data_IF_903949762489
#
_entry.id   IF_903949762489
#
_cell.length_a   1.000
_cell.length_b   1.000
_cell.length_c   1.000
_cell.angle_alpha   90.00
_cell.angle_beta   90.00
_cell.angle_gamma   90.00
#
_symmetry.space_group_name_H-M   'P 1'
#
loop_
_entity.id
_entity.type
_entity.pdbx_description
1 polymer ?
#
# COMPACT_ATOMS: atom_id res chain seq x y z
N UNK A 1 -16.64 -17.75 -32.27
CA UNK A 1 -16.28 -17.20 -30.50
C UNK A 1 -15.96 -15.84 -30.78
N UNK A 2 -16.58 -15.46 -30.52
CA UNK A 2 -16.11 -13.19 -30.38
C UNK A 2 -14.37 -13.23 -30.03
N UNK A 3 -13.69 -12.88 -30.54
CA UNK A 3 -12.24 -12.69 -30.32
C UNK A 3 -12.13 -12.42 -28.77
N UNK A 4 -11.30 -12.76 -28.37
CA UNK A 4 -11.14 -12.53 -26.59
C UNK A 4 -10.15 -10.79 -26.55
N UNK A 5 -10.48 -9.88 -26.02
CA UNK A 5 -10.43 -8.67 -25.26
C UNK A 5 -8.89 -8.50 -25.39
N UNK A 6 -8.16 -7.32 -25.64
CA UNK A 6 -6.72 -6.95 -25.02
C UNK A 6 -6.77 -6.09 -24.39
N UNK A 7 -6.15 -6.17 -23.44
CA UNK A 7 -5.49 -4.99 -23.03
C UNK A 7 -4.21 -4.72 -22.39
N UNK A 8 -3.40 -3.40 -22.63
CA UNK A 8 -2.14 -3.31 -22.35
C UNK A 8 -1.96 -2.60 -20.68
N UNK A 9 -1.25 -2.99 -19.93
CA UNK A 9 -1.35 -2.29 -18.75
C UNK A 9 0.04 -1.56 -18.69
N UNK A 10 -0.05 -0.40 -18.19
CA UNK A 10 1.36 0.17 -17.76
C UNK A 10 1.17 0.30 -16.37
N UNK A 11 2.75 -0.35 -16.00
CA UNK A 11 3.23 -0.66 -14.89
C UNK A 11 3.03 -1.44 -14.19
N UNK A 12 3.99 -2.50 -13.93
CA UNK A 12 4.29 -3.92 -13.11
C UNK A 12 4.13 -3.69 -11.32
N UNK A 13 3.88 -2.46 -10.74
CA UNK A 13 3.56 -2.82 -9.70
C UNK A 13 2.39 -3.49 -9.13
N UNK A 14 1.99 -3.44 -8.03
CA UNK A 14 1.17 -4.45 -7.32
C UNK A 14 -0.13 -3.85 -7.89
N UNK A 15 -1.05 -2.86 -8.49
CA UNK A 15 -1.95 -2.85 -9.18
C UNK A 15 -2.00 -3.44 -10.44
N UNK A 16 -1.04 -3.38 -11.22
CA UNK A 16 -1.16 -4.03 -12.66
C UNK A 16 -0.75 -5.60 -12.44
N UNK A 17 0.26 -5.92 -11.99
CA UNK A 17 0.10 -7.22 -12.06
C UNK A 17 -0.94 -8.09 -11.38
N UNK A 18 -1.83 -7.39 -10.29
CA UNK A 18 -3.06 -8.49 -9.72
C UNK A 18 -4.15 -8.10 -10.83
N UNK A 19 -4.37 -6.98 -11.33
CA UNK A 19 -5.09 -6.82 -12.58
C UNK A 19 -4.55 -7.63 -13.78
N UNK A 20 -3.61 -7.92 -13.93
CA UNK A 20 -2.45 -8.57 -15.10
C UNK A 20 -3.22 -10.08 -14.80
N UNK A 21 -3.18 -10.86 -13.71
CA UNK A 21 -3.35 -11.31 -13.15
C UNK A 21 -4.90 -11.67 -13.58
N UNK A 22 -5.90 -11.41 -12.73
CA UNK A 22 -6.94 -11.59 -12.75
C UNK A 22 -8.24 -11.30 -13.86
N UNK A 23 -7.74 -10.19 -15.46
CA UNK A 23 -8.11 -10.16 -16.22
C UNK A 23 -7.69 -11.16 -16.86
N UNK A 24 -6.36 -11.70 -17.09
CA UNK A 24 -5.58 -13.46 -18.06
C UNK A 24 -7.18 -14.17 -17.51
N UNK A 25 -6.94 -14.43 -16.42
CA UNK A 25 -8.41 -15.36 -15.55
C UNK A 25 -9.26 -15.13 -16.26
N UNK A 26 -9.98 -14.08 -16.37
CA UNK A 26 -11.07 -13.73 -17.08
C UNK A 26 -11.30 -13.89 -18.38
N UNK A 27 -9.99 -14.31 -18.94
CA UNK A 27 -10.14 -14.21 -20.74
C UNK A 27 -9.51 -13.47 -21.39
N UNK A 28 -9.23 -12.29 -20.81
CA UNK A 28 -8.15 -11.67 -21.67
C UNK A 28 -7.12 -11.60 -22.19
N UNK A 29 -6.81 -11.13 -23.34
CA UNK A 29 -5.03 -11.15 -23.93
C UNK A 29 -4.32 -9.75 -23.16
N UNK A 30 -3.60 -10.20 -22.08
CA UNK A 30 -2.78 -8.97 -21.20
C UNK A 30 -1.57 -8.88 -21.51
N UNK A 31 -0.80 -7.88 -21.96
CA UNK A 31 0.14 -7.36 -21.59
C UNK A 31 0.45 -6.34 -20.68
N UNK A 32 1.75 -6.57 -20.39
CA UNK A 32 2.26 -5.15 -18.92
C UNK A 32 3.63 -4.78 -19.60
N UNK A 33 3.56 -3.49 -19.56
CA UNK A 33 5.22 -2.47 -19.56
C UNK A 33 5.37 -2.02 -18.19
N UNK A 34 6.44 -2.36 -18.16
CA UNK A 34 7.15 -1.15 -17.18
C UNK A 34 8.61 -0.32 -17.13
N UNK A 35 9.05 0.60 -17.15
CA UNK A 35 10.46 1.37 -17.18
C UNK A 35 11.61 0.24 -16.98
N UNK A 36 10.75 -0.34 -15.79
CA UNK A 36 12.76 -1.09 -15.03
C UNK A 36 12.38 -2.47 -14.85
N UNK A 37 12.91 -2.98 -14.52
CA UNK A 37 13.04 -4.13 -14.10
C UNK A 37 11.94 -4.82 -13.00
N UNK A 38 11.22 -5.78 -12.91
CA UNK A 38 10.03 -5.73 -11.87
C UNK A 38 10.80 -7.50 -10.99
N UNK A 39 10.42 -6.65 -9.87
CA UNK A 39 10.14 -5.40 -9.06
C UNK A 39 10.34 -4.66 -9.35
N UNK A 40 10.03 -3.10 -10.10
CA UNK A 40 10.95 -1.96 -9.68
C UNK A 40 11.30 -1.44 -8.42
N UNK A 41 12.51 -1.13 -8.42
CA UNK A 41 12.90 -0.34 -6.83
C UNK A 41 12.66 0.51 -6.45
N UNK A 42 11.70 1.61 -7.69
CA UNK A 42 11.48 3.05 -7.23
C UNK A 42 9.86 2.68 -7.28
N UNK A 43 8.93 1.82 -7.59
CA UNK A 43 7.87 1.75 -7.13
C UNK A 43 7.31 1.54 -5.28
N UNK A 44 6.44 2.02 -5.24
CA UNK A 44 5.81 1.99 -4.06
C UNK A 44 5.42 0.65 -3.39
N UNK A 45 5.33 -0.12 -4.09
CA UNK A 45 4.87 -1.25 -3.99
C UNK A 45 6.30 -2.25 -3.85
N UNK A 46 7.23 -1.41 -3.98
CA UNK A 46 8.50 -2.66 -3.98
C UNK A 46 9.54 -1.77 -2.30
N UNK A 47 9.39 -2.57 -1.28
CA UNK A 47 10.09 -2.42 -0.43
C UNK A 47 10.50 -3.67 0.59
N UNK A 48 10.78 -3.57 1.92
CA UNK A 48 11.60 -5.48 1.89
C UNK A 48 9.92 -5.26 2.87
N UNK A 49 9.60 -4.60 3.66
CA UNK A 49 7.92 -4.74 4.40
C UNK A 49 6.75 -3.77 4.21
N UNK A 50 5.68 -4.17 4.65
CA UNK A 50 4.41 -3.66 4.11
C UNK A 50 3.35 -3.99 5.34
N UNK A 51 2.73 -2.93 6.22
CA UNK A 51 1.75 -3.69 6.84
C UNK A 51 0.45 -3.98 6.33
N UNK A 52 -0.10 -5.32 6.56
CA UNK A 52 -1.25 -5.92 6.95
C UNK A 52 -2.18 -6.21 7.46
N UNK A 53 -3.46 -5.27 7.63
CA UNK A 53 -4.40 -5.24 8.94
C UNK A 53 -5.78 -4.77 7.84
N UNK A 54 -6.74 -5.14 8.69
CA UNK A 54 -7.95 -4.68 8.50
C UNK A 54 -8.40 -3.40 9.60
N UNK A 55 -7.61 -2.35 10.09
CA UNK A 55 -8.56 -1.80 11.05
C UNK A 55 -8.55 -0.69 10.50
N UNK A 56 -9.53 -0.23 10.31
CA UNK A 56 -9.89 1.22 9.39
C UNK A 56 -11.31 1.87 10.05
N UNK A 57 -11.00 1.93 11.53
CA UNK A 57 -12.18 3.05 12.23
C UNK A 57 -13.59 1.92 12.07
N UNK A 58 -14.27 2.98 11.84
CA UNK A 58 -15.38 2.92 11.71
C UNK A 58 -15.86 2.83 10.24
N UNK A 59 -15.13 2.80 9.08
CA UNK A 59 -15.59 2.05 7.75
C UNK A 59 -15.26 0.93 7.31
N UNK A 60 -16.70 0.69 7.20
CA UNK A 60 -17.43 -1.22 6.87
C UNK A 60 -16.32 -1.67 5.29
N UNK A 61 -16.50 -0.78 4.74
CA UNK A 61 -15.92 -0.75 3.28
C UNK A 61 -14.27 -1.18 3.43
N UNK A 62 -13.46 -0.54 3.92
CA UNK A 62 -11.74 -0.79 4.22
C UNK A 62 -11.64 -1.81 5.09
N UNK A 63 -12.55 -1.89 5.87
CA UNK A 63 -12.59 -3.45 6.67
C UNK A 63 -12.58 -4.58 6.48
N UNK A 64 -14.11 -4.34 5.62
CA UNK A 64 -14.04 -6.21 4.94
C UNK A 64 -13.56 -6.31 3.94
N UNK A 65 -12.79 -4.95 3.19
CA UNK A 65 -11.91 -5.62 1.86
C UNK A 65 -10.42 -6.00 3.11
N UNK A 66 -10.12 -5.85 3.87
CA UNK A 66 -9.22 -6.19 4.83
C UNK A 66 -9.15 -7.44 5.20
N UNK A 67 -10.40 -7.51 5.85
CA UNK A 67 -10.58 -9.30 6.16
C UNK A 67 -10.46 -9.98 5.32
N UNK A 68 -11.18 -9.74 4.12
CA UNK A 68 -11.23 -10.22 2.86
C UNK A 68 -9.94 -10.80 2.39
N UNK A 69 -8.91 -9.68 2.36
CA UNK A 69 -7.25 -9.75 2.28
C UNK A 69 -6.31 -10.41 3.06
N UNK A 70 -6.70 -10.26 4.39
CA UNK A 70 -6.06 -11.60 5.33
C UNK A 70 -6.57 -12.69 4.88
N UNK A 71 -7.65 -13.24 4.62
CA UNK A 71 -7.74 -14.42 4.28
C UNK A 71 -7.23 -15.16 3.20
N UNK A 72 -7.20 -14.48 2.37
CA UNK A 72 -6.26 -14.16 0.91
C UNK A 72 -4.56 -14.46 0.77
N UNK A 73 -4.55 -13.50 1.99
CA UNK A 73 -2.75 -13.74 2.28
C UNK A 73 -2.54 -15.08 2.67
N UNK A 74 -3.44 -15.78 3.38
CA UNK A 74 -3.01 -17.35 3.60
C UNK A 74 -2.62 -17.61 2.81
N UNK A 75 -4.00 -17.92 1.72
CA UNK A 75 -3.75 -18.49 0.43
C UNK A 75 -2.82 -18.21 -0.60
N UNK A 76 -1.96 -16.83 -0.71
CA UNK A 76 -0.97 -16.69 -1.11
C UNK A 76 0.24 -17.60 -0.59
N UNK A 77 0.52 -17.22 0.92
CA UNK A 77 1.60 -18.14 1.15
C UNK A 77 1.83 -19.66 0.76
N UNK A 78 0.07 -20.13 0.53
CA UNK A 78 0.41 -21.74 0.64
C UNK A 78 0.38 -21.76 -1.08
N UNK A 79 0.10 -21.10 -2.06
CA UNK A 79 0.62 -21.00 -2.98
C UNK A 79 1.64 -21.13 -3.54
N UNK A 80 2.44 -19.66 -3.46
CA UNK A 80 3.90 -19.59 -2.87
C UNK A 80 4.94 -20.61 -2.85
N UNK A 81 4.40 -21.15 -1.81
CA UNK A 81 5.46 -22.64 -1.07
C UNK A 81 6.48 -21.30 -0.02
N UNK A 82 6.34 -20.51 0.22
CA UNK A 82 6.94 -19.51 0.94
C UNK A 82 6.66 -18.42 1.58
N UNK A 83 7.01 -17.92 3.07
CA UNK A 83 5.95 -16.84 3.50
C UNK A 83 6.09 -15.46 2.58
N UNK A 84 5.22 -15.44 2.53
CA UNK A 84 5.19 -13.58 1.49
C UNK A 84 4.75 -12.83 2.57
N UNK A 85 3.55 -13.43 3.23
CA UNK A 85 2.87 -12.73 4.61
C UNK A 85 3.09 -13.43 6.14
N UNK A 86 3.69 -12.41 7.23
CA UNK A 86 3.49 -13.28 7.89
C UNK A 86 2.75 -12.45 9.31
N UNK A 87 1.77 -13.36 9.79
CA UNK A 87 0.39 -12.84 10.40
C UNK A 87 1.01 -13.26 11.75
N UNK A 88 1.97 -12.19 12.91
CA UNK A 88 2.58 -11.84 13.74
C UNK A 88 1.51 -11.02 14.71
N UNK A 89 0.27 -10.86 14.03
CA UNK A 89 -0.77 -9.73 14.79
C UNK A 89 -0.35 -8.50 14.90
N UNK A 90 -0.98 -7.65 15.01
CA UNK A 90 -0.70 -5.84 14.69
C UNK A 90 -1.18 -5.28 16.00
N UNK A 91 0.06 -4.39 16.54
CA UNK A 91 -0.39 -3.97 17.47
C UNK A 91 -0.73 -2.69 17.34
N UNK A 92 -1.82 -2.25 18.16
CA UNK A 92 -2.34 -0.48 18.28
C UNK A 92 -2.11 0.11 19.42
N UNK A 93 -1.36 1.11 19.62
CA UNK A 93 -1.14 1.66 20.88
C UNK A 93 -1.73 3.50 20.48
N UNK A 94 -1.81 3.92 21.39
CA UNK A 94 -2.54 5.30 21.83
C UNK A 94 -1.57 5.71 22.98
N UNK A 95 -1.25 7.16 22.79
CA UNK A 95 -0.45 7.93 23.86
C UNK A 95 -1.65 8.66 24.80
N UNK A 96 -3.08 8.44 24.76
CA UNK A 96 -3.91 8.66 25.18
C UNK A 96 -4.93 7.37 25.59
N UNK A 97 -5.54 7.62 26.07
CA UNK A 97 -7.06 6.82 26.35
C UNK A 97 -7.96 6.90 25.18
N UNK A 98 -7.91 5.69 24.37
CA UNK A 98 -9.12 5.95 23.43
C UNK A 98 -10.19 6.51 23.51
N UNK A 99 -10.64 7.60 23.12
CA UNK A 99 -11.81 8.13 22.96
C UNK A 99 -13.15 7.75 21.57
N UNK A 100 -14.23 8.09 21.75
CA UNK A 100 -14.81 7.62 20.52
C UNK A 100 -14.30 8.81 19.67
N UNK A 101 -15.01 8.71 18.44
CA UNK A 101 -14.50 9.49 17.10
C UNK A 101 -13.19 8.87 17.25
N UNK A 102 -11.90 8.75 17.69
CA UNK A 102 -10.72 8.64 17.16
C UNK A 102 -10.50 7.05 16.75
N UNK A 103 -9.62 7.27 15.67
CA UNK A 103 -9.65 6.13 15.11
C UNK A 103 -9.35 4.54 15.58
N UNK A 104 -8.34 4.88 16.11
CA UNK A 104 -7.65 3.42 17.35
C UNK A 104 -9.15 2.87 17.84
N UNK A 105 -9.85 3.99 18.83
CA UNK A 105 -11.00 3.55 19.53
C UNK A 105 -12.35 2.84 18.48
N UNK A 106 -12.49 3.73 17.17
CA UNK A 106 -13.36 3.26 16.39
C UNK A 106 -12.81 2.22 15.61
N UNK A 107 -12.10 1.81 15.54
CA UNK A 107 -11.26 0.12 15.06
C UNK A 107 -11.45 -0.79 15.78
N UNK A 108 -11.24 -0.35 17.19
CA UNK A 108 -11.31 -1.35 17.95
C UNK A 108 -13.11 -1.76 18.39
N UNK A 109 -13.53 -0.91 18.32
CA UNK A 109 -14.91 -0.72 18.72
C UNK A 109 -15.72 -1.69 17.52
N UNK A 110 -15.17 -1.59 15.88
CA UNK A 110 -16.40 -1.61 14.57
C UNK A 110 -15.95 -3.49 14.48
N UNK A 111 -14.36 -3.86 14.93
CA UNK A 111 -13.88 -4.69 14.85
C UNK A 111 -14.83 -5.96 15.99
N UNK A 112 -14.77 -5.20 17.00
CA UNK A 112 -15.45 -6.21 18.30
C UNK A 112 -17.07 -6.57 17.85
N UNK A 113 -17.53 -5.63 17.36
CA UNK A 113 -19.03 -5.76 16.63
C UNK A 113 -19.01 -7.00 15.65
N UNK A 114 -17.48 -7.03 14.84
CA UNK A 114 -17.54 -7.99 13.54
C UNK A 114 -17.51 -9.52 14.36
N UNK A 115 -17.06 -9.45 15.64
CA UNK A 115 -16.38 -10.95 16.69
C UNK A 115 -14.80 -10.93 16.49
N UNK A 116 -14.09 -9.76 16.30
CA UNK A 116 -13.16 -10.26 16.02
C UNK A 116 -12.21 -10.74 17.11
N UNK A 117 -11.22 -11.24 17.75
CA UNK A 117 -11.00 -11.43 18.95
C UNK A 117 -9.63 -10.37 19.49
N UNK A 118 -10.23 -9.62 19.90
CA UNK A 118 -9.15 -8.53 19.83
C UNK A 118 -8.67 -8.60 21.62
N UNK A 119 -7.46 -8.04 22.08
CA UNK A 119 -6.99 -7.91 23.24
C UNK A 119 -7.16 -6.26 23.66
N UNK A 120 -7.50 -5.86 24.63
CA UNK A 120 -7.24 -4.51 25.18
C UNK A 120 -5.97 -4.47 25.90
N UNK A 121 -5.14 -3.51 25.84
CA UNK A 121 -3.88 -3.44 26.47
C UNK A 121 -3.63 -1.95 27.07
N UNK A 122 -3.82 -1.79 28.52
CA UNK A 122 -3.31 -0.98 29.12
C UNK A 122 -1.66 -0.95 29.28
N UNK A 123 -1.11 0.20 29.76
CA UNK A 123 0.13 0.20 30.05
C UNK A 123 1.28 -0.75 30.98
N UNK A 124 0.15 -1.81 32.11
CA UNK A 124 0.73 -2.66 32.53
C UNK A 124 0.67 -4.01 32.13
N UNK A 125 0.01 -4.00 30.91
CA UNK A 125 -0.01 -5.34 30.02
C UNK A 125 0.94 -5.13 28.73
N UNK A 126 0.83 -3.35 28.04
CA UNK A 126 2.25 -3.89 27.19
C UNK A 126 3.32 -3.68 28.18
N UNK A 127 3.67 -3.48 28.90
CA UNK A 127 5.03 -3.69 29.86
C UNK A 127 5.59 -5.16 29.79
N UNK A 128 4.50 -5.76 30.36
CA UNK A 128 4.28 -7.36 30.67
C UNK A 128 4.45 -8.03 29.59
N UNK A 129 4.24 -7.74 27.90
CA UNK A 129 3.92 -8.83 26.87
C UNK A 129 4.95 -7.83 25.47
N UNK A 130 5.25 -6.45 25.84
CA UNK A 130 5.86 -6.00 24.85
C UNK A 130 7.19 -5.17 25.43
N UNK A 131 8.18 -5.92 26.71
CA UNK A 131 8.98 -5.17 26.78
C UNK A 131 9.93 -4.00 26.50
N UNK A 132 9.91 -4.14 25.00
CA UNK A 132 10.84 -3.11 24.36
C UNK A 132 10.23 -1.70 24.40
N UNK A 133 8.86 -1.60 24.50
CA UNK A 133 8.10 -0.18 24.81
C UNK A 133 8.54 0.23 26.32
N UNK A 134 8.66 1.74 26.08
CA UNK A 134 8.05 2.69 27.19
C UNK A 134 6.47 2.35 27.58
N UNK A 135 5.85 1.92 27.77
CA UNK A 135 4.83 1.49 28.31
C UNK A 135 3.68 2.45 29.17
N UNK A 136 4.58 3.15 29.75
CA UNK A 136 4.38 3.97 30.37
C UNK A 136 3.56 5.56 29.52
N UNK A 137 4.31 5.17 28.65
CA UNK A 137 3.67 6.63 27.20
C UNK A 137 3.04 5.99 26.49
N UNK A 138 2.33 5.21 27.02
CA UNK A 138 0.95 4.52 25.81
C UNK A 138 -0.09 3.41 26.86
N UNK A 139 -0.86 4.47 27.58
CA UNK A 139 -2.35 3.87 28.57
C UNK A 139 -2.95 3.20 27.83
N UNK A 140 -3.07 3.30 26.81
CA UNK A 140 -4.26 2.51 25.98
C UNK A 140 -4.02 1.75 24.63
N UNK A 141 -4.53 0.60 24.15
CA UNK A 141 -3.85 0.48 23.32
C UNK A 141 -5.20 -0.83 22.90
N UNK A 142 -4.35 -1.84 21.99
CA UNK A 142 -4.92 -3.30 21.63
C UNK A 142 -4.34 -3.89 20.76
N UNK A 143 -4.64 -5.06 21.13
CA UNK A 143 -3.72 -6.16 20.10
C UNK A 143 -4.46 -7.05 19.34
N UNK A 144 -4.65 -7.17 18.10
CA UNK A 144 -5.48 -7.62 16.68
C UNK A 144 -4.22 -8.84 16.22
N UNK A 145 -4.74 -10.29 16.63
CA UNK A 145 -3.98 -11.54 16.29
C UNK A 145 -4.20 -11.37 14.96
N UNK A 146 -5.00 -11.20 14.07
CA UNK A 146 -5.38 -11.12 12.92
C UNK A 146 -4.40 -9.71 12.36
N UNK A 147 -3.28 -9.92 12.07
CA UNK A 147 -3.06 -8.42 10.91
C UNK A 147 -1.33 -9.10 11.05
N UNK A 148 -0.36 -8.22 10.31
CA UNK A 148 0.63 -8.65 10.49
C UNK A 148 1.35 -8.01 9.09
N UNK A 149 2.51 -8.77 8.67
CA UNK A 149 3.20 -7.71 7.57
C UNK A 149 3.94 -8.83 6.07
N UNK A 150 3.75 -8.03 5.24
CA UNK A 150 4.10 -8.78 3.91
C UNK A 150 5.37 -8.41 3.31
N UNK A 151 5.91 -9.20 2.34
CA UNK A 151 7.80 -9.12 2.05
C UNK A 151 7.40 -8.70 0.92
N UNK A 152 7.70 -7.25 0.88
CA UNK A 152 6.57 -6.57 -0.54
C UNK A 152 7.21 -6.95 -2.08
N UNK A 153 8.44 -6.66 -1.40
CA UNK A 153 9.36 -6.90 -3.06
C UNK A 153 9.69 -8.38 -3.27
N UNK A 154 9.75 -9.77 -2.14
CA UNK A 154 8.92 -11.00 -2.61
C UNK A 154 7.63 -11.19 -3.68
N UNK A 155 6.15 -10.65 -2.64
CA UNK A 155 5.27 -10.57 -3.10
C UNK A 155 5.08 -9.81 -4.29
N UNK A 156 5.45 -8.76 -4.71
CA UNK A 156 5.66 -8.10 -6.55
C UNK A 156 6.70 -9.24 -7.48
N UNK A 157 7.69 -9.77 -6.78
CA UNK A 157 8.33 -10.63 -7.58
C UNK A 157 7.69 -12.26 -7.98
N UNK A 158 7.19 -12.30 -7.21
CA UNK A 158 6.05 -13.44 -6.89
C UNK A 158 5.14 -13.61 -7.90
N UNK A 159 4.45 -12.36 -7.94
CA UNK A 159 3.03 -12.02 -8.87
C UNK A 159 4.00 -11.66 -10.64
N UNK A 160 4.99 -11.14 -10.76
CA UNK A 160 5.65 -11.43 -12.13
C UNK A 160 5.57 -12.69 -12.32
N UNK A 161 5.93 -13.34 -11.38
CA UNK A 161 5.88 -15.28 -12.17
C UNK A 161 5.04 -15.41 -11.88
N UNK A 162 3.70 -15.13 -11.45
CA UNK A 162 2.71 -15.77 -11.40
C UNK A 162 1.75 -15.53 -12.65
N UNK A 163 1.83 -14.08 -12.91
CA UNK A 163 1.58 -13.24 -14.20
C UNK A 163 2.25 -14.13 -15.33
N UNK A 164 3.11 -14.26 -15.69
CA UNK A 164 4.07 -14.75 -16.58
C UNK A 164 3.44 -16.25 -16.87
N UNK A 165 3.77 -17.25 -15.61
CA UNK A 165 2.81 -18.70 -15.91
C UNK A 165 1.36 -18.41 -16.25
N UNK A 166 0.92 -17.30 -16.05
CA UNK A 166 -0.64 -17.29 -16.43
C UNK A 166 -1.01 -17.53 -18.10
N UNK A 167 0.38 -16.88 -18.85
CA UNK A 167 0.29 -16.07 -20.20
C UNK A 167 0.18 -14.65 -20.48
N UNK A 168 0.48 -13.77 -19.10
CA UNK A 168 0.61 -12.20 -19.21
C UNK A 168 2.03 -12.35 -20.14
N UNK A 169 2.14 -11.30 -20.92
CA UNK A 169 3.22 -10.82 -21.79
C UNK A 169 3.41 -9.58 -20.61
N UNK A 170 5.16 -9.97 -20.02
CA UNK A 170 5.57 -8.84 -19.19
C UNK A 170 6.88 -8.13 -19.89
N UNK A 171 6.56 -6.94 -20.41
CA UNK A 171 7.77 -6.47 -21.47
C UNK A 171 8.39 -5.54 -19.94
N UNK A 172 9.61 -5.52 -19.82
CA UNK A 172 10.53 -4.36 -19.10
C UNK A 172 11.49 -4.03 -19.56
N UNK A 173 11.86 -2.39 -18.99
CA UNK A 173 12.33 -1.64 -19.79
C UNK A 173 12.25 -0.87 -20.58
N UNK A 174 10.63 -0.96 -21.00
CA UNK A 174 9.78 -0.21 -21.74
C UNK A 174 9.57 0.81 -20.85
N UNK A 175 9.40 2.47 -21.45
CA UNK A 175 8.97 3.06 -20.35
C UNK A 175 8.37 3.89 -21.04
N UNK A 176 7.07 4.37 -20.91
CA UNK A 176 5.84 4.77 -21.33
C UNK A 176 6.12 6.29 -22.07
N UNK A 177 5.70 6.62 -23.15
CA UNK A 177 5.92 8.04 -23.99
C UNK A 177 4.66 8.76 -24.04
N UNK A 178 3.02 7.85 -24.52
CA UNK A 178 2.34 8.48 -25.14
C UNK A 178 1.31 7.47 -24.95
N UNK A 179 -0.14 7.49 -24.83
CA UNK A 179 -1.02 7.37 -25.57
C UNK A 179 -1.21 6.92 -27.21
N UNK A 180 -1.70 5.85 -27.56
CA UNK A 180 -1.81 6.10 -29.20
C UNK A 180 -3.52 6.16 -29.04
N UNK A 181 -3.73 6.73 -30.01
CA UNK A 181 -5.37 7.48 -30.10
C UNK A 181 -6.02 7.37 -31.85
N UNK A 182 -6.82 7.02 -32.54
CA UNK A 182 -7.59 6.93 -33.12
C UNK A 182 -8.92 7.82 -33.24
N UNK A 183 -9.05 8.86 -33.63
CA UNK A 183 -10.03 9.64 -33.25
C UNK A 183 -9.87 10.09 -31.43
N UNK A 184 -10.90 10.15 -31.06
CA UNK A 184 -11.24 9.96 -29.34
C UNK A 184 -10.41 9.08 -28.78
N UNK A 185 -10.69 7.76 -29.59
CA UNK A 185 -9.94 6.52 -28.48
C UNK A 185 -9.14 6.18 -28.73
N UNK A 186 -8.66 6.09 -27.31
CA UNK A 186 -7.39 5.37 -27.11
C UNK A 186 -7.26 3.79 -27.27
N UNK A 187 -6.30 3.43 -28.31
CA UNK A 187 -6.13 1.86 -29.01
C UNK A 187 -4.83 1.12 -28.83
N UNK A 188 -4.35 1.99 -27.28
CA UNK A 188 -2.86 1.55 -26.98
C UNK A 188 -1.83 2.56 -26.51
N UNK A 189 -0.28 2.03 -26.34
CA UNK A 189 0.86 3.23 -26.05
C UNK A 189 1.87 3.16 -27.06
N UNK A 190 2.56 3.73 -26.49
CA UNK A 190 3.82 3.97 -27.14
C UNK A 190 4.78 4.15 -26.35
N UNK A 191 5.74 3.26 -26.08
CA UNK A 191 6.94 3.48 -25.60
C UNK A 191 8.26 4.28 -25.84
N UNK A 192 9.07 4.64 -25.30
CA UNK A 192 9.77 6.09 -25.28
C UNK A 192 11.18 5.60 -26.33
N UNK A 193 11.15 4.55 -26.80
CA UNK A 193 11.97 3.44 -27.67
C UNK A 193 10.94 3.82 -29.13
N UNK A 194 9.72 3.76 -28.84
CA UNK A 194 9.15 3.91 -30.38
C UNK A 194 8.12 2.54 -30.84
N UNK A 195 8.43 1.92 -30.31
CA UNK A 195 7.89 0.30 -30.08
C UNK A 195 6.36 1.12 -29.60
N UNK A 196 4.92 0.28 -30.26
CA UNK A 196 3.58 0.21 -29.85
C UNK A 196 2.94 -1.10 -29.61
N UNK A 197 2.32 -1.02 -28.58
CA UNK A 197 1.47 -1.98 -27.85
C UNK A 197 0.03 -1.63 -28.03
N UNK A 198 -0.48 -2.41 -28.95
CA UNK A 198 -1.71 -2.01 -29.15
C UNK A 198 -3.27 -2.77 -28.42
N UNK A 199 -4.40 -2.47 -27.87
CA UNK A 199 -5.00 -2.92 -27.50
C UNK A 199 -6.14 -2.35 -27.48
N UNK A 200 -7.62 -3.24 -27.04
CA UNK A 200 -8.60 -2.77 -27.08
C UNK A 200 -8.84 -1.95 -25.84
N UNK A 201 -8.30 -2.07 -25.02
CA UNK A 201 -8.38 -0.93 -23.51
C UNK A 201 -6.58 -1.04 -23.23
N UNK A 202 -6.37 0.27 -22.28
CA UNK A 202 -5.58 0.31 -22.00
C UNK A 202 -5.29 0.74 -20.46
N UNK A 203 -5.04 -0.04 -19.62
CA UNK A 203 -5.10 0.36 -18.01
C UNK A 203 -3.65 0.96 -17.72
N UNK A 204 -3.57 2.51 -17.22
CA UNK A 204 -2.69 3.25 -16.62
C UNK A 204 -2.42 2.41 -15.17
N UNK A 205 -1.47 2.02 -14.45
CA UNK A 205 -1.53 1.35 -13.16
C UNK A 205 0.12 1.63 -12.69
N UNK A 206 0.11 3.27 -12.71
CA UNK A 206 1.19 4.20 -12.79
C UNK A 206 1.72 4.82 -11.60
N UNK A 207 0.86 3.90 -10.57
CA UNK A 207 1.08 4.64 -9.27
C UNK A 207 1.45 6.28 -9.24
N UNK A 208 2.44 6.75 -8.21
CA UNK A 208 2.64 8.21 -8.03
C UNK A 208 3.12 9.21 -9.72
N UNK A 209 3.24 8.20 -10.73
CA UNK A 209 3.12 8.79 -11.92
C UNK A 209 1.81 9.38 -12.60
N UNK A 210 0.90 8.82 -11.90
CA UNK A 210 -0.78 8.59 -12.72
C UNK A 210 -0.81 10.23 -12.89
N UNK A 211 -0.82 11.31 -11.84
CA UNK A 211 -0.85 12.76 -12.23
C UNK A 211 -0.14 13.36 -13.36
N UNK A 212 1.22 12.94 -13.52
CA UNK A 212 2.19 13.56 -14.17
C UNK A 212 1.71 12.83 -15.87
N UNK A 213 1.29 11.23 -16.16
CA UNK A 213 0.95 11.07 -17.19
C UNK A 213 -0.62 11.79 -17.92
N UNK A 214 -1.50 11.99 -16.69
CA UNK A 214 -2.83 12.32 -16.67
C UNK A 214 -3.40 13.99 -16.65
N UNK A 215 -2.44 14.60 -16.46
CA UNK A 215 -2.50 16.11 -16.09
C UNK A 215 -3.68 16.30 -15.31
N UNK A 216 -5.20 16.19 -16.22
CA UNK A 216 -5.88 16.11 -15.61
C UNK A 216 -7.10 15.87 -14.55
N UNK A 217 -5.58 15.13 -14.02
CA UNK A 217 -5.77 14.30 -12.47
C UNK A 217 -5.37 15.33 -11.28
N UNK A 218 -4.33 15.96 -12.04
CA UNK A 218 -3.62 16.71 -10.64
C UNK A 218 -3.76 17.96 -9.43
N UNK A 219 -5.68 17.74 -9.98
CA UNK A 219 -6.06 18.49 -8.46
C UNK A 219 -7.00 17.74 -7.86
N UNK A 220 -6.37 16.36 -8.10
CA UNK A 220 -7.28 15.22 -7.30
C UNK A 220 -6.34 14.13 -6.89
N UNK A 221 -5.29 14.23 -7.24
CA UNK A 221 -4.75 13.04 -6.61
C UNK A 221 -3.07 13.79 -7.16
N UNK A 222 -1.54 13.66 -6.52
CA UNK A 222 -0.63 13.77 -6.14
C UNK A 222 0.56 12.78 -5.78
N UNK A 223 1.87 12.96 -5.83
CA UNK A 223 2.98 12.05 -5.42
C UNK A 223 2.99 13.18 -3.36
N UNK A 224 3.40 12.03 -3.39
CA UNK A 224 3.59 12.47 -1.83
C UNK A 224 4.96 11.41 -1.27
N UNK A 225 6.07 12.05 -1.06
CA UNK A 225 6.53 11.31 -0.29
C UNK A 225 6.89 11.20 1.56
N UNK A 226 6.89 9.73 1.86
CA UNK A 226 7.19 9.24 2.99
C UNK A 226 8.13 9.32 3.54
N UNK A 227 9.05 9.29 4.59
CA UNK A 227 10.09 8.77 5.02
C UNK A 227 10.20 7.75 5.54
N UNK A 228 10.76 6.65 5.71
CA UNK A 228 11.40 5.13 5.88
C UNK A 228 12.94 5.68 6.27
N UNK A 229 13.01 5.05 7.33
CA UNK A 229 14.36 4.76 8.44
C UNK A 229 14.41 3.43 8.29
N UNK A 230 15.79 2.72 8.17
CA UNK A 230 16.00 1.38 8.77
C UNK A 230 17.08 1.62 9.89
N UNK A 231 17.06 1.18 10.95
CA UNK A 231 18.41 0.95 11.86
C UNK A 231 18.76 -0.51 12.02
N UNK A 232 19.68 -0.76 12.72
CA UNK A 232 20.65 -1.94 13.23
C UNK A 232 20.48 -2.10 14.33
N UNK A 233 19.40 -3.18 14.64
CA UNK A 233 19.48 -3.96 15.97
C UNK A 233 20.22 -4.78 16.13
N UNK A 234 21.14 -5.17 17.31
CA UNK A 234 22.21 -6.07 17.77
C UNK A 234 21.70 -7.34 18.15
N UNK A 235 20.82 -7.03 18.64
CA UNK A 235 19.84 -8.69 19.03
C UNK A 235 18.84 -8.59 18.32
N UNK A 236 18.52 -9.20 17.09
CA UNK A 236 16.99 -9.12 16.25
C UNK A 236 16.12 -10.06 17.21
N UNK A 237 16.72 -10.85 17.73
CA UNK A 237 15.42 -11.94 18.73
C UNK A 237 14.42 -11.16 19.57
N UNK A 238 15.15 -9.83 19.96
CA UNK A 238 14.17 -9.25 21.26
C UNK A 238 13.53 -8.26 20.58
N UNK A 239 13.65 -7.89 18.83
CA UNK A 239 12.42 -7.23 18.26
C UNK A 239 12.08 -7.65 17.21
N UNK A 240 11.40 -9.12 17.27
CA UNK A 240 10.46 -9.82 16.88
C UNK A 240 9.77 -10.22 17.48
N UNK A 241 8.44 -10.78 16.45
CA UNK A 241 7.21 -11.40 17.19
C UNK A 241 7.75 -12.88 18.22
N UNK A 242 6.59 -13.17 18.71
CA UNK A 242 5.78 -12.27 19.19
C UNK A 242 6.06 -11.08 20.71
N UNK A 243 7.37 -10.67 20.40
CA UNK A 243 7.51 -9.70 21.52
C UNK A 243 7.71 -8.17 20.67
N UNK A 244 7.68 -8.18 19.69
CA UNK A 244 8.14 -7.00 18.95
C UNK A 244 7.05 -7.44 17.58
N UNK A 245 6.09 -7.45 17.24
CA UNK A 245 4.97 -7.89 16.63
C UNK A 245 5.25 -6.43 15.34
N UNK A 246 4.52 -6.53 14.32
CA UNK A 246 4.40 -5.05 13.08
C UNK A 246 3.23 -4.00 14.63
N UNK A 247 3.67 -2.67 14.57
CA UNK A 247 2.79 -1.56 15.14
C UNK A 247 2.97 -0.65 14.45
N UNK A 248 1.84 0.11 15.36
CA UNK A 248 1.37 1.36 14.91
C UNK A 248 1.32 1.93 16.48
N UNK A 249 1.85 3.18 16.56
CA UNK A 249 2.10 4.44 17.94
C UNK A 249 1.39 5.44 17.29
N UNK A 250 0.27 5.57 17.82
CA UNK A 250 -0.98 6.90 18.13
C UNK A 250 -0.84 7.43 16.90
N UNK A 251 -0.87 6.18 15.80
CA UNK A 251 -1.37 6.04 14.65
C UNK A 251 -2.57 7.50 13.64
N UNK A 252 -3.35 7.51 14.22
CA UNK A 252 -4.88 8.56 13.95
C UNK A 252 -4.51 9.65 14.07
N UNK A 253 -3.06 9.91 15.18
CA UNK A 253 -2.55 11.65 15.37
C UNK A 253 -0.87 12.13 14.97
N UNK A 254 -0.43 10.77 14.90
CA UNK A 254 0.90 11.02 14.81
C UNK A 254 1.59 10.69 13.45
N UNK A 255 0.85 9.34 13.22
CA UNK A 255 1.27 8.67 12.28
C UNK A 255 2.16 7.37 12.31
N UNK A 256 2.71 7.15 13.33
CA UNK A 256 4.36 6.29 13.67
C UNK A 256 3.44 4.93 13.36
N UNK A 257 4.41 4.24 12.40
CA UNK A 257 4.20 2.70 12.82
C UNK A 257 5.69 1.73 12.52
N UNK A 258 5.84 0.76 12.33
CA UNK A 258 6.92 0.03 12.20
C UNK A 258 6.51 -1.55 12.65
N UNK A 259 7.70 -2.65 12.38
CA UNK A 259 7.61 -4.20 11.87
C UNK A 259 9.01 -4.36 12.46
N UNK A 260 8.57 -5.69 12.71
CA UNK A 260 9.87 -6.48 13.29
C UNK A 260 11.18 -6.17 12.37
N UNK A 261 12.14 -6.73 13.72
CA UNK A 261 12.98 -6.81 13.42
C UNK A 261 13.80 -8.07 12.04
N UNK A 262 14.30 -7.97 11.08
CA UNK A 262 14.27 -9.27 9.88
C UNK A 262 15.55 -10.13 10.16
N UNK A 263 15.85 -10.89 10.49
CA UNK A 263 16.52 -11.80 11.15
C UNK A 263 18.21 -11.40 10.64
N UNK A 264 18.50 -10.32 9.85
CA UNK A 264 19.82 -9.59 9.58
C UNK A 264 20.05 -8.47 10.61
N UNK A 265 18.71 -8.53 11.56
CA UNK A 265 18.82 -7.13 12.23
C UNK A 265 18.11 -6.06 11.51
N UNK A 266 17.99 -5.54 10.47
CA UNK A 266 17.14 -4.64 9.89
C UNK A 266 15.71 -4.10 10.65
N UNK A 267 15.68 -2.81 11.34
CA UNK A 267 14.73 -2.76 11.91
C UNK A 267 13.98 -1.47 11.04
N UNK A 268 13.02 -1.53 10.68
CA UNK A 268 12.28 -0.59 9.76
C UNK A 268 10.96 0.10 10.40
N UNK A 269 10.89 1.82 10.55
CA UNK A 269 10.12 2.49 11.06
C UNK A 269 10.51 3.61 10.08
N UNK A 270 8.65 3.66 10.13
CA UNK A 270 8.15 4.56 9.21
C UNK A 270 6.87 5.62 9.78
N UNK A 271 6.76 6.82 9.03
CA UNK A 271 5.95 7.92 9.43
C UNK A 271 4.75 7.65 8.25
N UNK A 272 3.59 7.78 8.72
CA UNK A 272 2.16 8.62 7.96
C UNK A 272 1.48 9.73 8.15
N UNK A 273 2.83 10.51 7.96
CA UNK A 273 2.39 11.82 7.99
C UNK A 273 2.13 12.57 6.75
N UNK A 274 1.59 13.92 6.43
CA UNK A 274 1.50 14.66 5.88
C UNK A 274 2.02 14.80 4.53
N UNK A 275 3.75 14.12 5.21
CA UNK A 275 4.60 13.54 3.86
C UNK A 275 4.98 14.73 3.21
N UNK A 276 5.50 14.86 1.48
CA UNK A 276 6.17 16.20 1.11
C UNK A 276 5.75 15.75 -0.04
N UNK A 277 5.03 16.98 -0.64
CA UNK A 277 4.64 16.76 -1.92
C UNK A 277 5.77 17.14 -3.15
N UNK A 278 6.08 16.17 -4.34
CA UNK A 278 7.27 16.38 -5.31
C UNK A 278 6.51 15.64 -6.59
N UNK A 279 7.62 16.05 -7.78
CA UNK A 279 7.55 15.24 -8.79
C UNK A 279 7.86 14.00 -8.46
N UNK A 280 7.28 12.70 -9.36
CA UNK A 280 7.74 11.35 -9.17
C UNK A 280 8.82 11.43 -9.69
N UNK A 281 9.86 11.68 -10.32
CA UNK A 281 11.47 11.44 -11.29
C UNK A 281 12.16 12.79 -10.27
N UNK A 282 12.15 13.54 -8.91
CA UNK A 282 12.42 14.26 -8.15
C UNK A 282 13.46 13.12 -7.67
N UNK A 283 14.96 13.85 -6.90
CA UNK A 283 15.45 12.96 -6.60
C UNK A 283 14.70 12.54 -4.90
N UNK A 284 14.58 10.73 -4.54
CA UNK A 284 14.29 10.42 -3.27
C UNK A 284 15.25 10.59 -2.46
N UNK A 285 15.30 11.79 -1.63
CA UNK A 285 16.11 12.28 -0.41
C UNK A 285 15.25 12.42 0.70
N UNK A 286 15.44 11.37 1.62
CA UNK A 286 15.08 12.34 3.04
C UNK A 286 15.21 13.56 3.39
N UNK A 287 14.81 14.37 4.05
CA UNK A 287 14.95 15.52 4.86
C UNK A 287 16.02 14.92 5.75
N UNK A 288 17.02 16.39 6.24
CA UNK A 288 17.69 16.32 7.33
C UNK A 288 16.94 16.57 8.54
N UNK A 289 15.83 17.18 8.49
CA UNK A 289 15.24 16.99 9.78
C UNK A 289 14.41 15.44 10.04
N UNK A 290 14.37 14.51 9.21
CA UNK A 290 13.60 13.34 9.57
C UNK A 290 14.61 12.29 10.35
N UNK A 291 15.72 11.97 10.48
CA UNK A 291 16.39 11.98 10.99
C UNK A 291 16.19 11.84 12.98
N UNK A 292 16.53 13.31 12.68
CA UNK A 292 16.35 13.93 14.04
C UNK A 292 14.82 13.51 14.27
N UNK A 293 13.79 13.57 13.85
CA UNK A 293 12.87 13.40 14.10
C UNK A 293 12.27 12.16 14.54
N UNK A 294 12.79 11.17 13.68
CA UNK A 294 12.59 9.62 14.10
C UNK A 294 13.72 9.76 15.53
N UNK A 295 14.90 10.17 15.68
CA UNK A 295 15.34 9.69 17.09
C UNK A 295 14.65 9.99 18.03
N UNK A 296 13.90 11.33 17.73
CA UNK A 296 12.95 11.90 19.00
C UNK A 296 11.89 10.86 18.92
N UNK A 297 11.06 10.39 18.48
CA UNK A 297 10.18 9.28 18.78
C UNK A 297 11.12 7.98 19.62
N UNK A 298 12.12 7.59 18.47
CA UNK A 298 12.63 5.85 19.47
C UNK A 298 13.15 6.57 20.78
N UNK A 299 13.74 7.33 21.09
CA UNK A 299 13.62 8.20 22.23
C UNK A 299 12.72 8.03 23.49
N UNK A 300 11.97 8.49 23.22
CA UNK A 300 10.52 8.17 23.73
C UNK A 300 9.85 6.95 23.74
N UNK A 301 9.86 5.86 22.47
CA UNK A 301 8.98 4.94 22.44
C UNK A 301 9.90 3.68 22.96
N UNK A 302 11.06 3.50 22.42
CA UNK A 302 11.97 2.63 22.43
C UNK A 302 13.39 2.88 22.94
N UNK A 303 13.45 3.30 24.14
CA UNK A 303 15.02 4.16 24.24
C UNK A 303 15.87 3.24 24.30
N UNK A 304 15.32 1.73 24.45
CA UNK A 304 16.84 1.06 24.11
C UNK A 304 17.36 0.78 22.28
N UNK A 305 16.35 1.78 21.45
CA UNK A 305 16.99 1.94 19.58
C UNK A 305 17.18 3.11 20.06
N UNK A 306 17.43 4.35 20.88
CA UNK A 306 17.77 5.80 20.62
C UNK A 306 19.02 5.72 19.30
N UNK A 307 19.80 4.67 19.80
CA UNK A 307 21.42 4.95 19.40
C UNK A 307 21.68 3.96 18.49
N UNK A 308 20.67 3.47 18.46
CA UNK A 308 20.78 2.31 16.93
C UNK A 308 21.17 2.62 15.61
N UNK A 309 22.10 2.06 15.09
CA UNK A 309 23.00 2.39 14.01
C UNK A 309 22.45 2.88 12.36
N UNK A 310 22.14 3.95 12.10
CA UNK A 310 20.99 4.37 10.69
C UNK A 310 21.76 3.31 9.77
N UNK A 311 20.65 2.22 8.66
CA UNK A 311 21.41 1.44 7.98
C UNK A 311 21.07 2.06 6.66
N UNK A 312 19.71 2.85 6.62
CA UNK A 312 19.70 3.11 5.01
C UNK A 312 17.96 3.96 5.31
N UNK A 313 17.84 4.41 4.62
CA UNK A 313 16.96 5.67 4.40
C UNK A 313 16.25 5.20 2.90
N UNK A 314 14.86 5.66 2.93
CA UNK A 314 14.18 5.55 1.98
C UNK A 314 12.58 6.65 1.44
N UNK A 315 12.88 7.42 0.60
CA UNK A 315 11.30 8.18 0.70
C UNK A 315 10.50 7.44 -0.14
N UNK A 316 9.38 6.70 0.64
CA UNK A 316 8.56 6.19 -0.63
C UNK A 316 7.55 7.10 -1.03
N UNK A 317 7.41 6.77 -2.32
CA UNK A 317 6.28 7.93 -2.83
C UNK A 317 4.82 6.71 -2.71
N UNK A 318 4.06 7.82 -2.10
CA UNK A 318 2.57 7.62 -3.05
C UNK A 318 1.77 8.01 -3.81
N UNK A 319 0.42 7.53 -4.18
CA UNK A 319 -0.31 8.59 -5.00
C UNK A 319 -1.27 8.75 -4.45
N UNK A 320 -1.24 9.73 -3.34
CA UNK A 320 -2.52 10.02 -2.80
C UNK A 320 -3.53 10.80 -3.37
N UNK A 321 -4.90 10.53 -3.36
CA UNK A 321 -6.11 10.99 -3.82
C UNK A 321 -6.74 12.30 -2.28
N UNK A 322 -7.42 12.79 -2.78
CA UNK A 322 -8.41 13.68 -1.88
C UNK A 322 -8.63 13.44 -0.76
N UNK A 323 -9.17 12.26 -1.01
CA UNK A 323 -9.81 11.31 0.12
C UNK A 323 -9.97 10.43 0.57
N UNK A 324 -8.31 10.03 -0.25
CA UNK A 324 -7.67 8.33 0.45
C UNK A 324 -8.71 7.41 -0.12
N UNK A 325 -9.01 7.44 -1.10
CA UNK A 325 -9.90 6.35 -1.62
C UNK A 325 -9.18 6.41 -3.04
N UNK A 326 -9.01 5.04 -3.35
CA UNK A 326 -8.74 4.16 -4.94
C UNK A 326 -9.16 5.44 -5.75
N UNK A 327 -8.55 4.79 -6.97
CA UNK A 327 -9.33 5.79 -8.18
C UNK A 327 -8.80 4.56 -9.22
N UNK A 328 -10.27 3.83 -9.34
CA UNK A 328 -10.60 2.81 -10.32
C UNK A 328 -11.46 3.04 -11.25
N UNK A 329 -11.21 3.44 -12.34
CA UNK A 329 -12.69 3.68 -13.63
C UNK A 329 -12.02 3.87 -14.92
N UNK A 330 -12.98 3.53 -16.03
CA UNK A 330 -12.98 4.60 -17.19
C UNK A 330 -12.70 5.86 -16.90
N UNK A 331 -12.09 6.63 -18.13
CA UNK A 331 -11.74 8.01 -18.17
C UNK A 331 -13.08 8.10 -19.00
N UNK A 332 -13.71 9.29 -18.53
CA UNK A 332 -14.99 9.81 -18.72
C UNK A 332 -15.21 10.61 -20.38
N UNK A 333 -14.03 10.71 -20.62
CA UNK A 333 -13.54 11.29 -22.00
C UNK A 333 -12.84 10.59 -22.94
N UNK A 334 -11.96 9.75 -22.52
CA UNK A 334 -11.13 8.76 -23.36
C UNK A 334 -11.50 7.74 -23.82
N UNK A 335 -12.81 7.11 -24.05
CA UNK A 335 -13.09 5.68 -24.64
C UNK A 335 -11.60 4.82 -24.71
N UNK A 336 -11.86 3.71 -24.10
CA UNK A 336 -10.29 3.12 -24.23
C UNK A 336 -9.47 2.65 -22.82
N UNK A 337 -9.53 4.11 -22.34
CA UNK A 337 -8.65 4.30 -21.55
C UNK A 337 -9.40 3.80 -20.09
N UNK A 338 -8.56 3.18 -19.56
CA UNK A 338 -8.77 3.00 -18.08
C UNK A 338 -7.89 3.40 -16.93
N UNK A 339 -7.68 3.73 -15.94
CA UNK A 339 -6.79 4.03 -14.52
C UNK A 339 -7.11 3.30 -13.21
N UNK A 340 -6.10 3.26 -13.09
CA UNK A 340 -6.22 2.26 -11.64
C UNK A 340 -4.67 2.55 -10.68
N UNK A 341 -5.15 3.30 -10.40
CA UNK A 341 -4.45 4.33 -8.75
C UNK A 341 -5.17 4.97 -7.69
N UNK A 342 -4.10 6.13 -6.71
CA UNK A 342 -4.67 6.35 -5.70
C UNK A 342 -4.19 5.65 -4.56
N UNK A 343 -3.26 5.09 -4.17
CA UNK A 343 -2.97 3.58 -3.32
C UNK A 343 -2.90 4.45 -1.95
N UNK A 344 -2.76 5.63 -1.93
CA UNK A 344 -2.93 6.67 -0.76
C UNK A 344 -1.82 6.15 0.87
N UNK A 345 -1.17 5.63 0.12
CA UNK A 345 -0.34 4.65 1.04
C UNK A 345 -0.46 3.30 1.77
N UNK A 346 -1.95 3.12 0.97
CA UNK A 346 -2.54 2.01 2.25
C UNK A 346 -2.75 0.87 1.49
N UNK A 347 -2.27 0.65 -0.13
CA UNK A 347 -3.54 -0.11 -0.74
C UNK A 347 -2.24 -1.29 -1.12
N UNK A 348 -1.47 -1.78 -0.61
CA UNK A 348 -0.82 -3.19 -0.62
C UNK A 348 -0.98 -4.11 0.34
N UNK A 349 -2.10 -3.85 1.35
CA UNK A 349 -2.41 -4.66 2.48
C UNK A 349 -3.56 -5.80 1.75
N UNK A 350 -4.46 -4.89 0.63
CA UNK A 350 -5.43 -5.56 -0.25
C UNK A 350 -4.93 -6.33 -1.69
N UNK A 351 -3.53 -6.00 -1.68
CA UNK A 351 -3.41 -7.10 -3.34
C UNK A 351 -3.81 -8.36 -3.59
N UNK A 352 -4.44 -9.07 -2.85
CA UNK A 352 -5.31 -10.14 -3.11
C UNK A 352 -6.53 -9.82 -3.12
N UNK A 353 -6.93 -9.10 -3.22
CA UNK A 353 -8.32 -8.70 -3.47
C UNK A 353 -8.24 -7.54 -4.44
N UNK A 354 -7.17 -6.75 -4.60
CA UNK A 354 -6.75 -5.61 -5.72
C UNK A 354 -6.99 -5.82 -7.01
N UNK A 355 -6.70 -7.07 -7.41
CA UNK A 355 -7.03 -7.37 -8.64
C UNK A 355 -8.49 -7.63 -9.06
N UNK A 356 -9.01 -8.61 -8.39
CA UNK A 356 -10.52 -8.38 -8.51
C UNK A 356 -11.49 -6.69 -8.89
N UNK A 357 -10.76 -5.79 -7.79
CA UNK A 357 -11.54 -4.51 -8.02
C UNK A 357 -11.54 -4.08 -9.11
N UNK A 358 -10.19 -3.84 -9.88
CA UNK A 358 -9.75 -3.63 -11.02
C UNK A 358 -10.05 -4.03 -12.15
N UNK A 359 -10.14 -5.49 -12.32
CA UNK A 359 -10.96 -5.90 -13.03
C UNK A 359 -12.41 -5.97 -13.34
N UNK A 360 -13.45 -5.73 -12.35
CA UNK A 360 -14.53 -5.21 -12.28
C UNK A 360 -14.45 -3.74 -12.75
N UNK A 361 -13.85 -3.10 -12.56
CA UNK A 361 -13.47 -1.44 -12.92
C UNK A 361 -13.65 -1.50 -14.80
N UNK A 362 -12.42 -2.35 -15.04
CA UNK A 362 -12.37 -2.62 -16.45
C UNK A 362 -13.38 -3.04 -17.25
N UNK A 363 -14.22 -4.23 -16.56
CA UNK A 363 -15.51 -4.48 -17.37
C UNK A 363 -15.98 -3.77 -16.97
N UNK A 364 -16.29 -2.66 -16.67
CA UNK A 364 -17.64 -1.59 -15.90
C UNK A 364 -18.84 -2.02 -15.24
N UNK A 365 -18.02 -2.83 -13.81
CA UNK A 365 -19.39 -3.25 -12.91
C UNK A 365 -19.18 -2.27 -12.31
N UNK A 366 -20.83 -1.93 -11.95
CA UNK A 366 -21.47 -1.04 -11.28
C UNK A 366 -21.61 -1.63 -10.09
N UNK A 367 -21.25 -1.40 -8.44
CA UNK A 367 -22.18 -1.60 -7.11
C UNK A 367 -21.16 -0.62 -6.34
N UNK A 368 -22.06 -0.94 -5.21
CA UNK A 368 -21.58 0.35 -4.12
C UNK A 368 -19.97 0.41 -3.71
N UNK A 369 -19.34 -0.72 -4.09
CA UNK A 369 -17.92 -0.82 -3.91
C UNK A 369 -17.23 0.20 -4.99
N UNK A 370 -17.85 -0.08 -6.38
CA UNK A 370 -17.27 0.28 -7.24
C UNK A 370 -17.49 1.99 -7.36
N UNK A 371 -18.48 2.31 -6.87
CA UNK A 371 -19.12 3.92 -6.96
C UNK A 371 -18.17 4.45 -6.41
N UNK A 372 -17.14 4.11 -4.82
CA UNK A 372 -16.34 4.48 -4.38
C UNK A 372 -15.45 5.14 -4.85
N UNK A 373 -14.87 4.14 -5.76
CA UNK A 373 -13.59 4.24 -6.52
C UNK A 373 -13.53 4.60 -7.98
N UNK A 374 -14.79 5.28 -8.44
CA UNK A 374 -14.81 5.80 -9.43
C UNK A 374 -14.49 6.78 -9.66
N UNK A 375 -14.13 7.44 -11.01
CA UNK A 375 -14.30 9.13 -11.15
C UNK A 375 -15.22 9.93 -10.46
N UNK A 376 -14.55 11.06 -10.05
CA UNK A 376 -15.49 11.46 -9.23
C UNK A 376 -15.23 13.05 -9.15
N UNK A 377 -15.38 13.97 -8.57
CA UNK A 377 -14.93 15.31 -8.66
C UNK A 377 -14.59 15.67 -7.00
N UNK A 378 -13.65 16.46 -6.69
CA UNK A 378 -12.76 16.96 -5.63
C UNK A 378 -14.17 17.68 -4.38
N UNK A 379 -14.63 16.95 -3.77
CA UNK A 379 -15.34 18.14 -2.09
C UNK A 379 -14.07 18.05 -1.76
N UNK A 380 -15.31 18.85 -0.66
CA UNK A 380 -14.02 19.37 0.74
C UNK A 380 -14.38 17.93 1.80
N UNK A 381 -13.47 16.99 1.82
CA UNK A 381 -13.25 16.18 2.81
C UNK A 381 -12.21 16.43 4.18
N UNK A 382 -12.67 15.80 5.09
CA UNK A 382 -11.76 15.75 6.09
C UNK A 382 -10.24 14.88 5.25
N UNK A 383 -9.42 15.53 6.77
CA UNK A 383 -8.33 14.83 6.32
C UNK A 383 -7.93 13.91 7.22
N UNK A 384 -7.31 12.53 7.03
CA UNK A 384 -7.26 11.91 8.57
C UNK A 384 -6.25 12.96 9.17
N UNK A 385 -6.17 12.66 10.82
CA UNK A 385 -5.26 13.93 11.69
C UNK A 385 -4.32 13.28 11.70
N UNK A 386 -3.64 12.71 11.66
CA UNK A 386 -1.55 12.14 10.74
C UNK A 386 -1.41 13.00 9.61
N UNK A 387 -2.84 12.83 9.11
CA UNK A 387 -2.03 13.56 7.16
C UNK A 387 -2.56 15.02 7.00
N UNK A 388 -2.96 15.51 8.22
CA UNK A 388 -3.79 17.03 8.01
C UNK A 388 -2.51 17.99 8.95
N UNK A 389 -1.43 17.50 9.63
CA UNK A 389 -0.48 18.42 10.06
C UNK A 389 0.78 18.37 9.34
#
# INVERSE_FOLDING_TARGET
MPAAQSIVIVGAGVFGLTAAIELRGRGWHVSVMDPGPVPTPTAASTDISKVVRMDYGADELWTELGRNSLQRWAEWNRESGVPLFHNDGFLVLSREAMQPGGFEFESFQFLTTLREKLERLDSAAVAQRFPGWSADQYPDGYFNPRGGWAESSKVVAWLAQKARCAGVEVFEQYAFARLLEDGSRVVGVQAKDGREFRADLTLLATGAWTPTLLPELSDVMWATGQPVLNFRVANPAEWQAPRFPVWAADIGRTGWYGFPALADGTLKIANHGPGRRLHPDAPREVSSDDEPRFRAFLRDTFPALADAPLIGTRLCLYCDTFDGNFWLDHHPQRPGLCVAAGDSGHAFKFAPVLGGLIADAVEGKVDITMKRFAWRERKATGSEGARAR
#
